data_IF_256212709013
#
_entry.id   IF_256212709013
#
_cell.length_a   1.000
_cell.length_b   1.000
_cell.length_c   1.000
_cell.angle_alpha   90.00
_cell.angle_beta   90.00
_cell.angle_gamma   90.00
#
_symmetry.space_group_name_H-M   'P 1'
#
loop_
_entity.id
_entity.type
_entity.pdbx_description
1 polymer ?
#
# COMPACT_ATOMS: atom_id res chain seq x y z
N UNK A 1 3.71 -19.62 25.09
CA UNK A 1 5.21 -18.86 24.11
C UNK A 1 4.77 -18.43 22.82
N UNK A 2 3.58 -18.91 21.98
CA UNK A 2 2.93 -18.33 20.84
C UNK A 2 3.16 -16.09 20.80
N UNK A 3 2.62 -15.92 22.46
CA UNK A 3 1.90 -14.48 22.59
C UNK A 3 3.67 -13.57 21.98
N UNK A 4 4.92 -14.13 22.82
CA UNK A 4 5.81 -13.33 22.25
C UNK A 4 6.56 -12.87 21.02
N UNK A 5 5.92 -14.33 20.44
CA UNK A 5 6.49 -14.05 18.99
C UNK A 5 5.97 -13.22 17.73
N UNK A 6 4.17 -12.99 18.57
CA UNK A 6 3.49 -12.53 17.79
C UNK A 6 3.75 -10.91 18.40
N UNK A 7 4.24 -10.85 19.21
CA UNK A 7 4.36 -9.18 19.50
C UNK A 7 5.50 -9.03 18.93
N UNK A 8 6.29 -9.89 18.65
CA UNK A 8 8.00 -9.54 18.21
C UNK A 8 7.63 -9.32 16.56
N UNK A 9 6.64 -9.92 16.05
CA UNK A 9 6.28 -9.69 14.46
C UNK A 9 5.29 -8.43 14.57
N UNK A 10 4.67 -8.32 15.50
CA UNK A 10 4.05 -6.87 15.47
C UNK A 10 4.83 -5.65 15.46
N UNK A 11 6.08 -5.66 16.12
CA UNK A 11 6.91 -4.83 16.46
C UNK A 11 7.96 -4.90 14.75
N UNK A 12 8.32 -5.73 14.51
CA UNK A 12 8.74 -5.86 13.05
C UNK A 12 8.07 -5.19 12.05
N UNK A 13 6.54 -5.50 12.17
CA UNK A 13 5.71 -4.69 10.93
C UNK A 13 5.84 -3.56 10.88
N UNK A 14 5.60 -3.31 12.33
CA UNK A 14 6.01 -1.20 12.36
C UNK A 14 6.72 -0.93 11.92
N UNK A 15 8.63 -1.37 11.95
CA UNK A 15 9.36 -1.23 11.87
C UNK A 15 9.51 -0.98 10.31
N UNK A 16 9.27 -2.40 9.39
CA UNK A 16 9.27 -2.20 7.58
C UNK A 16 8.22 -1.06 7.83
N UNK A 17 6.83 -0.99 8.21
CA UNK A 17 6.28 0.63 7.39
C UNK A 17 7.11 1.58 7.67
N UNK A 18 7.64 1.92 8.96
CA UNK A 18 8.28 3.03 9.20
C UNK A 18 9.43 3.04 8.02
N UNK A 19 10.75 2.13 7.87
CA UNK A 19 11.27 2.33 7.41
C UNK A 19 10.89 2.38 5.09
N UNK A 20 9.55 1.50 4.89
CA UNK A 20 9.13 2.11 3.55
C UNK A 20 8.74 3.63 3.76
N UNK A 21 7.84 4.00 4.49
CA UNK A 21 7.63 5.48 4.31
C UNK A 21 8.98 6.91 4.68
N UNK A 22 9.66 6.10 5.18
CA UNK A 22 11.54 7.08 5.19
C UNK A 22 12.25 6.54 3.72
N UNK A 23 11.91 5.52 3.19
CA UNK A 23 12.34 5.61 1.92
C UNK A 23 12.00 6.42 0.25
N UNK A 24 11.05 7.22 1.04
CA UNK A 24 10.49 8.08 0.14
C UNK A 24 9.20 8.27 0.07
N UNK A 25 8.43 9.55 -0.87
CA UNK A 25 7.03 9.74 -1.12
C UNK A 25 6.41 8.42 -1.21
N UNK A 26 5.12 8.63 -0.32
CA UNK A 26 4.35 6.93 -0.84
C UNK A 26 2.58 7.96 -1.22
N UNK A 27 2.45 7.86 -2.39
CA UNK A 27 1.26 7.66 -3.07
C UNK A 27 -0.04 7.81 -2.16
N UNK A 28 -0.74 9.03 -2.89
CA UNK A 28 -2.15 9.47 -1.73
C UNK A 28 -3.23 8.03 -2.40
N UNK A 29 -4.05 8.07 -1.44
CA UNK A 29 -5.29 7.01 -1.96
C UNK A 29 -5.56 7.25 -3.12
N UNK A 30 -6.57 6.28 -3.69
CA UNK A 30 -7.05 6.33 -4.46
C UNK A 30 -6.37 7.20 -6.10
N UNK A 31 -5.59 6.53 -5.93
CA UNK A 31 -4.48 6.97 -7.25
C UNK A 31 -3.81 5.74 -8.17
N UNK A 32 -4.20 5.89 -9.82
CA UNK A 32 -4.06 4.44 -10.17
C UNK A 32 -2.74 5.18 -11.48
N UNK A 33 -2.04 4.59 -11.91
CA UNK A 33 -1.44 4.22 -13.39
C UNK A 33 -2.61 3.97 -14.56
N UNK A 34 -2.00 4.82 -15.80
CA UNK A 34 -2.65 3.85 -16.83
C UNK A 34 -2.18 4.39 -17.63
N UNK A 35 -2.08 3.42 -19.22
CA UNK A 35 -1.50 3.68 -20.54
C UNK A 35 -2.63 4.25 -21.53
N UNK A 36 -2.44 5.28 -21.93
CA UNK A 36 -3.20 5.83 -23.22
C UNK A 36 -2.32 6.40 -24.60
N UNK A 37 -3.08 5.86 -25.66
CA UNK A 37 -2.54 5.76 -27.01
C UNK A 37 -3.00 6.91 -27.26
N UNK A 38 -2.54 7.46 -28.61
CA UNK A 38 -2.57 8.40 -29.75
C UNK A 38 -1.58 8.22 -30.83
N UNK A 39 -2.77 7.77 -31.77
CA UNK A 39 -2.11 8.05 -33.34
C UNK A 39 -2.34 9.41 -34.11
N UNK A 40 -0.95 10.01 -34.62
CA UNK A 40 -1.24 10.89 -35.36
C UNK A 40 -0.13 10.61 -36.36
N UNK A 41 -0.50 11.07 -38.11
CA UNK A 41 0.68 10.53 -38.60
C UNK A 41 0.74 9.55 -39.50
N UNK A 42 -0.34 8.49 -38.65
CA UNK A 42 0.16 6.78 -39.16
C UNK A 42 1.20 6.21 -37.93
N UNK A 43 1.97 6.98 -36.91
CA UNK A 43 2.24 6.16 -36.15
C UNK A 43 1.37 6.80 -34.70
N UNK A 44 1.72 5.46 -33.87
CA UNK A 44 0.97 5.44 -32.45
C UNK A 44 2.04 6.10 -31.61
N UNK A 45 2.09 6.74 -30.46
CA UNK A 45 2.49 6.78 -29.03
C UNK A 45 1.80 6.81 -28.14
N UNK A 46 2.70 6.09 -27.12
CA UNK A 46 1.81 5.38 -25.92
C UNK A 46 2.54 6.48 -25.40
N UNK A 47 1.65 6.78 -23.64
CA UNK A 47 1.36 7.47 -22.77
C UNK A 47 1.70 7.30 -21.62
N UNK A 48 2.03 7.43 -20.52
CA UNK A 48 1.34 6.93 -19.03
C UNK A 48 0.91 8.18 -18.57
N UNK A 49 -0.27 8.25 -17.62
CA UNK A 49 -1.28 8.89 -17.62
C UNK A 49 -1.14 8.45 -15.87
N UNK A 50 -1.00 9.45 -15.00
CA UNK A 50 -1.89 9.62 -13.21
C UNK A 50 -3.08 10.05 -13.68
N UNK A 51 -4.20 8.96 -12.72
CA UNK A 51 -5.58 9.11 -12.58
C UNK A 51 -5.64 9.01 -11.01
N UNK A 52 -6.29 9.89 -10.87
CA UNK A 52 -7.04 10.47 -9.24
C UNK A 52 -8.32 10.70 -9.43
N UNK A 53 -8.96 9.56 -8.49
CA UNK A 53 -10.37 9.88 -8.38
C UNK A 53 -10.68 9.62 -6.88
N UNK A 54 -11.15 10.75 -5.81
CA UNK A 54 -11.30 10.81 -4.49
C UNK A 54 -12.91 10.38 -4.73
N UNK A 55 -14.06 9.67 -3.47
CA UNK A 55 -15.11 8.85 -3.14
C UNK A 55 -15.63 10.15 -3.97
N UNK A 56 -15.81 11.61 -3.63
CA UNK A 56 -17.03 12.30 -4.62
C UNK A 56 -16.47 13.56 -5.10
N UNK A 57 -15.57 13.16 -5.99
CA UNK A 57 -14.90 13.77 -7.78
C UNK A 57 -15.01 12.96 -8.57
N UNK A 58 -15.27 13.74 -9.86
CA UNK A 58 -14.67 12.87 -10.91
C UNK A 58 -13.23 12.75 -11.01
N UNK A 59 -13.31 11.68 -12.06
CA UNK A 59 -11.68 11.64 -11.94
C UNK A 59 -10.98 12.38 -12.91
N UNK A 60 -9.79 13.02 -12.11
CA UNK A 60 -8.67 13.69 -12.75
C UNK A 60 -7.18 12.94 -13.54
N UNK A 61 -7.16 13.57 -14.51
CA UNK A 61 -5.61 12.47 -15.47
C UNK A 61 -4.55 13.42 -15.62
N UNK A 62 -3.64 13.31 -15.37
CA UNK A 62 -2.44 14.31 -16.00
C UNK A 62 -1.28 12.84 -16.67
N UNK A 63 -0.98 13.31 -17.68
CA UNK A 63 0.17 13.17 -18.60
C UNK A 63 1.94 13.25 -17.98
N UNK A 64 2.34 11.74 -17.59
CA UNK A 64 4.06 11.76 -16.76
C UNK A 64 4.62 11.46 -17.96
N UNK A 65 4.00 11.59 -19.25
CA UNK A 65 4.79 11.66 -20.55
C UNK A 65 4.70 9.41 -21.23
N UNK A 66 6.19 9.67 -21.58
CA UNK A 66 6.73 8.15 -22.05
C UNK A 66 6.44 7.35 -21.27
N UNK A 67 5.80 5.70 -21.25
CA UNK A 67 6.49 4.66 -20.35
C UNK A 67 8.09 4.67 -19.96
N UNK A 68 8.80 4.04 -18.91
CA UNK A 68 9.88 4.25 -18.64
C UNK A 68 10.42 6.19 -18.50
N UNK A 69 9.72 7.16 -18.47
CA UNK A 69 10.19 7.94 -17.55
C UNK A 69 10.23 8.86 -16.58
N UNK A 70 11.31 9.55 -15.90
CA UNK A 70 11.62 9.79 -14.45
C UNK A 70 10.19 9.50 -14.03
N UNK A 71 8.96 10.80 -14.81
CA UNK A 71 7.82 11.06 -13.62
C UNK A 71 7.24 9.75 -13.70
N UNK A 72 7.43 8.74 -14.51
CA UNK A 72 6.80 7.20 -14.64
C UNK A 72 7.21 6.64 -13.50
N UNK A 73 8.10 6.63 -13.68
CA UNK A 73 9.50 5.59 -12.29
C UNK A 73 8.62 6.51 -10.76
N UNK A 74 9.09 7.36 -11.13
CA UNK A 74 8.46 8.15 -9.25
C UNK A 74 7.26 7.95 -9.41
N UNK A 75 6.48 7.66 -9.67
CA UNK A 75 5.02 7.55 -9.55
C UNK A 75 4.71 6.10 -9.47
N UNK A 76 5.48 4.86 -9.86
CA UNK A 76 4.97 3.58 -10.11
C UNK A 76 6.01 3.41 -8.58
N UNK A 77 6.80 3.90 -8.05
CA UNK A 77 7.57 3.59 -7.17
C UNK A 77 6.96 4.12 -5.85
N UNK A 78 6.18 5.16 -6.00
CA UNK A 78 5.41 5.99 -5.10
C UNK A 78 4.12 5.03 -4.29
N UNK A 79 3.09 4.52 -5.71
CA UNK A 79 2.26 3.70 -5.46
C UNK A 79 2.86 2.55 -5.13
N UNK A 80 3.83 1.49 -5.30
CA UNK A 80 4.32 0.13 -4.55
C UNK A 80 4.48 0.20 -3.82
N UNK A 81 5.05 1.62 -3.31
CA UNK A 81 5.61 1.41 -0.92
C UNK A 81 4.25 1.42 -0.75
N UNK A 82 3.06 2.49 -1.11
CA UNK A 82 1.90 2.40 -0.92
C UNK A 82 0.81 1.38 -0.48
N UNK A 83 1.00 0.45 -1.58
CA UNK A 83 0.52 -1.45 -1.86
C UNK A 83 1.26 -1.74 -0.78
N UNK A 84 2.79 -1.78 -0.51
CA UNK A 84 3.06 -2.55 0.28
C UNK A 84 2.67 -1.93 1.77
N UNK A 85 2.76 -0.89 2.24
CA UNK A 85 2.45 -0.11 3.08
C UNK A 85 0.53 -1.29 3.78
N UNK A 86 0.02 -0.68 2.63
CA UNK A 86 -1.54 -1.16 2.79
C UNK A 86 -1.38 -2.79 3.50
N UNK A 87 -0.80 -3.63 2.54
CA UNK A 87 -0.23 -5.06 2.85
C UNK A 87 0.17 -5.41 3.94
N UNK A 88 1.49 -4.77 5.00
CA UNK A 88 1.64 -4.73 6.16
C UNK A 88 0.77 -4.26 7.03
N UNK A 89 0.16 -3.28 6.95
CA UNK A 89 -1.35 -2.77 7.80
C UNK A 89 -2.62 -4.02 8.18
N UNK A 90 -2.83 -4.52 6.93
CA UNK A 90 -3.59 -5.60 6.60
C UNK A 90 -2.69 -6.83 7.90
N UNK A 91 -1.68 -7.50 7.35
CA UNK A 91 -1.00 -8.26 8.54
C UNK A 91 -1.22 -7.73 10.26
N UNK A 92 -0.67 -6.57 10.07
CA UNK A 92 -0.62 -5.82 11.38
C UNK A 92 -2.33 -6.32 12.38
N UNK A 93 -3.63 -5.90 11.02
CA UNK A 93 -4.63 -6.02 11.71
C UNK A 93 -4.98 -7.58 12.55
N UNK A 94 -4.69 -8.33 11.23
CA UNK A 94 -4.72 -10.36 11.35
C UNK A 94 -4.51 -10.07 13.10
N UNK A 95 -3.01 -9.83 12.78
CA UNK A 95 -1.67 -10.30 13.88
C UNK A 95 -2.29 -9.83 15.00
N UNK A 96 -2.82 -8.54 15.27
CA UNK A 96 -3.93 -8.01 16.46
C UNK A 96 -4.93 -8.93 16.94
N UNK A 97 -5.92 -9.02 16.16
CA UNK A 97 -6.65 -9.91 16.03
C UNK A 97 -6.81 -11.25 17.08
N UNK A 98 -5.50 -11.81 16.29
CA UNK A 98 -4.78 -12.76 16.76
C UNK A 98 -4.56 -13.07 18.36
N UNK A 99 -3.82 -11.98 18.74
CA UNK A 99 -3.19 -11.47 20.31
C UNK A 99 -4.29 -11.00 21.16
N UNK A 100 -5.12 -10.40 20.49
CA UNK A 100 -6.74 -10.16 21.62
C UNK A 100 -7.24 -11.58 21.88
N UNK A 101 -7.52 -12.49 19.94
CA UNK A 101 -7.70 -14.16 20.67
C UNK A 101 -7.35 -14.53 21.80
N UNK A 102 -5.82 -14.65 21.67
CA UNK A 102 -5.19 -15.54 22.63
C UNK A 102 -5.23 -15.20 24.03
N UNK A 103 -5.35 -13.97 24.46
CA UNK A 103 -5.71 -13.37 25.90
C UNK A 103 -6.82 -13.86 26.22
N UNK A 104 -7.93 -13.59 25.18
CA UNK A 104 -9.21 -13.59 25.71
C UNK A 104 -9.74 -15.32 26.22
N UNK A 105 -8.76 -16.20 25.64
CA UNK A 105 -8.76 -17.41 25.66
C UNK A 105 -7.84 -17.90 27.04
N UNK A 106 -6.60 -17.48 27.33
CA UNK A 106 -6.10 -17.71 28.79
C UNK A 106 -6.78 -16.63 29.79
N UNK A 107 -7.53 -15.85 29.72
CA UNK A 107 -8.39 -14.89 30.89
C UNK A 107 -9.29 -16.20 30.90
N UNK A 108 -10.31 -16.85 30.09
CA UNK A 108 -10.98 -18.01 30.23
C UNK A 108 -10.58 -19.09 30.93
N UNK A 109 -9.23 -19.81 30.68
CA UNK A 109 -8.81 -20.62 31.22
C UNK A 109 -8.69 -20.64 32.86
N UNK A 110 -7.82 -19.34 33.26
CA UNK A 110 -7.84 -18.55 34.73
C UNK A 110 -9.24 -18.64 35.17
N UNK A 111 -10.07 -18.33 34.75
CA UNK A 111 -11.48 -18.20 35.40
C UNK A 111 -12.06 -19.56 35.85
N UNK A 112 -12.08 -20.74 34.97
CA UNK A 112 -12.26 -21.80 35.03
C UNK A 112 -11.73 -22.86 36.18
N UNK A 113 -10.43 -22.31 36.19
CA UNK A 113 -9.38 -23.30 37.16
C UNK A 113 -9.51 -22.49 38.41
#
# INVERSE_FOLDING_TARGET
MNSKFLKLEYVHLEALIDQIKASGDVAPPYCWLTETSSTKQGKTYVYVVLVTQPPDRKPKSRSLGRPGSNRHHHWATAIARREAIAELEQQLTLLRALIERQAKTAQLIRDVM
#
